data_IF_178943668306
#
_entry.id   IF_178943668306
#
_cell.length_a   1.000
_cell.length_b   1.000
_cell.length_c   1.000
_cell.angle_alpha   90.00
_cell.angle_beta   90.00
_cell.angle_gamma   90.00
#
_symmetry.space_group_name_H-M   'P 1'
#
loop_
_entity.id
_entity.type
_entity.pdbx_description
1 polymer ?
#
# COMPACT_ATOMS: atom_id res chain seq x y z
N UNK A 1 -58.47 -3.92 -25.47
CA UNK A 1 -57.61 -3.32 -26.70
C UNK A 1 -56.27 -2.48 -25.94
N UNK A 2 -55.35 -2.95 -26.34
CA UNK A 2 -53.89 -2.39 -25.54
C UNK A 2 -53.77 -1.00 -25.36
N UNK A 3 -53.49 -0.27 -24.24
CA UNK A 3 -53.10 1.22 -24.02
C UNK A 3 -52.17 1.12 -24.09
N UNK A 4 -51.07 1.42 -25.36
CA UNK A 4 -50.05 1.89 -25.36
C UNK A 4 -48.96 2.44 -24.54
N UNK A 5 -48.60 1.91 -23.75
CA UNK A 5 -47.34 2.18 -22.66
C UNK A 5 -46.37 3.08 -24.09
N UNK A 6 -46.47 4.74 -23.79
CA UNK A 6 -45.95 5.85 -24.98
C UNK A 6 -44.51 5.93 -23.92
N UNK A 7 -43.61 4.43 -25.02
CA UNK A 7 -42.04 4.98 -24.88
C UNK A 7 -41.64 5.80 -25.11
N UNK A 8 -41.24 6.87 -24.26
CA UNK A 8 -41.03 8.46 -24.63
C UNK A 8 -39.62 8.36 -25.38
N UNK A 9 -39.60 8.73 -26.54
CA UNK A 9 -38.88 9.22 -27.61
C UNK A 9 -37.58 9.81 -27.20
N UNK A 10 -36.17 9.10 -27.38
CA UNK A 10 -34.79 9.60 -26.83
C UNK A 10 -35.07 11.01 -27.34
N UNK A 11 -34.50 11.76 -25.86
CA UNK A 11 -34.30 13.64 -26.48
C UNK A 11 -33.31 13.54 -26.82
N UNK A 12 -33.19 14.36 -27.85
CA UNK A 12 -32.57 14.67 -28.74
C UNK A 12 -31.34 15.82 -28.22
N UNK A 13 -29.94 15.27 -27.75
CA UNK A 13 -29.30 16.64 -26.92
C UNK A 13 -28.33 17.15 -28.04
N UNK A 14 -28.59 18.50 -27.88
CA UNK A 14 -27.50 19.41 -28.61
C UNK A 14 -26.29 18.82 -28.62
N UNK A 15 -25.95 19.09 -30.40
CA UNK A 15 -24.71 19.09 -30.42
C UNK A 15 -23.89 20.25 -30.70
N UNK A 16 -24.05 21.12 -30.95
CA UNK A 16 -23.38 22.89 -30.41
C UNK A 16 -22.09 22.48 -30.20
N UNK A 17 -21.06 23.38 -30.42
CA UNK A 17 -19.61 23.18 -29.37
C UNK A 17 -20.21 24.05 -28.36
N UNK A 18 -19.44 22.84 -27.06
CA UNK A 18 -19.25 23.75 -25.97
C UNK A 18 -18.67 24.93 -25.48
N UNK A 19 -19.27 25.84 -24.89
CA UNK A 19 -18.91 27.26 -24.77
C UNK A 19 -17.41 27.24 -23.80
N UNK A 20 -17.24 26.50 -22.80
CA UNK A 20 -16.28 25.96 -21.96
C UNK A 20 -15.71 24.53 -22.50
N UNK A 21 -14.18 24.46 -23.31
CA UNK A 21 -13.85 22.68 -23.06
C UNK A 21 -13.82 22.27 -21.88
N UNK A 22 -13.62 21.18 -21.20
CA UNK A 22 -13.19 20.46 -20.25
C UNK A 22 -11.55 20.24 -20.55
N UNK A 23 -11.01 20.89 -19.51
CA UNK A 23 -9.33 20.63 -19.24
C UNK A 23 -8.50 19.81 -18.77
N UNK A 24 -8.09 19.15 -19.01
CA UNK A 24 -6.99 18.38 -18.01
C UNK A 24 -6.78 18.66 -17.04
N UNK A 25 -6.23 20.27 -17.03
CA UNK A 25 -6.25 20.43 -15.27
C UNK A 25 -7.58 20.61 -14.46
N UNK A 26 -8.88 21.21 -15.48
CA UNK A 26 -10.52 20.99 -14.32
C UNK A 26 -10.64 19.90 -13.79
N UNK A 27 -9.92 18.83 -15.13
CA UNK A 27 -10.30 17.14 -14.07
C UNK A 27 -9.57 16.81 -12.78
N UNK A 28 -8.68 16.87 -13.24
CA UNK A 28 -7.45 16.35 -12.45
C UNK A 28 -8.05 17.68 -10.75
N UNK A 29 -8.28 18.84 -11.00
CA UNK A 29 -8.70 19.91 -9.83
C UNK A 29 -9.98 18.94 -8.87
N UNK A 30 -11.02 18.93 -9.78
CA UNK A 30 -12.10 18.00 -9.58
C UNK A 30 -12.06 16.68 -9.04
N UNK A 31 -11.35 15.85 -9.40
CA UNK A 31 -10.53 14.46 -8.83
C UNK A 31 -10.20 14.92 -7.51
N UNK A 32 -9.20 15.69 -7.41
CA UNK A 32 -8.66 15.66 -6.26
C UNK A 32 -9.11 16.27 -5.10
N UNK A 33 -10.47 17.33 -5.38
CA UNK A 33 -11.23 18.05 -4.67
C UNK A 33 -11.96 16.63 -4.05
N UNK A 34 -13.08 15.82 -4.97
CA UNK A 34 -13.41 14.78 -4.51
C UNK A 34 -12.84 13.55 -4.27
N UNK A 35 -11.35 13.35 -3.72
CA UNK A 35 -10.50 12.69 -3.33
C UNK A 35 -11.27 11.88 -1.74
N UNK A 36 -11.73 11.29 -1.64
CA UNK A 36 -12.56 10.44 -0.28
C UNK A 36 -11.51 10.54 0.39
N UNK A 37 -11.24 10.84 1.83
CA UNK A 37 -10.14 10.69 2.73
C UNK A 37 -10.09 9.42 2.77
N UNK A 38 -8.74 8.61 3.17
CA UNK A 38 -8.18 6.87 3.13
C UNK A 38 -9.00 7.53 4.59
N UNK A 39 -9.65 6.37 4.47
CA UNK A 39 -9.98 5.34 5.69
C UNK A 39 -8.71 4.75 6.29
N UNK A 40 -8.41 5.56 7.64
CA UNK A 40 -7.33 4.64 8.65
C UNK A 40 -7.66 3.56 9.33
N UNK A 41 -7.15 2.62 9.02
CA UNK A 41 -7.32 1.59 10.20
C UNK A 41 -7.48 2.09 11.45
N UNK A 42 -8.09 1.33 12.71
CA UNK A 42 -8.58 1.68 14.00
C UNK A 42 -6.92 1.63 14.51
N UNK A 43 -6.38 2.33 15.29
CA UNK A 43 -5.15 2.17 16.07
C UNK A 43 -5.86 1.46 17.14
N UNK A 44 -4.98 -0.36 16.72
CA UNK A 44 -5.26 -0.97 17.94
C UNK A 44 -3.72 -1.00 18.93
N UNK A 45 -4.01 -0.56 20.10
CA UNK A 45 -3.80 -0.76 21.74
C UNK A 45 -3.62 -3.01 21.80
N UNK A 46 -2.31 -2.96 22.13
CA UNK A 46 -1.96 -4.48 22.23
C UNK A 46 -1.62 -4.33 23.97
N UNK A 47 -2.65 -5.20 24.67
CA UNK A 47 -2.41 -5.08 25.90
C UNK A 47 -2.16 -6.32 26.77
N UNK A 48 -2.11 -7.40 25.64
CA UNK A 48 -1.36 -9.10 26.65
C UNK A 48 -0.47 -9.41 25.67
N UNK A 49 0.19 -10.22 26.02
CA UNK A 49 1.58 -11.05 25.85
C UNK A 49 1.63 -11.53 24.52
N UNK A 50 0.56 -12.55 24.71
CA UNK A 50 -0.06 -13.11 23.92
C UNK A 50 -0.81 -12.61 22.45
N UNK A 51 -1.37 -11.52 22.62
CA UNK A 51 -1.74 -10.47 21.31
C UNK A 51 -0.39 -10.16 21.05
N UNK A 52 0.61 -9.70 21.62
CA UNK A 52 1.74 -9.17 20.96
C UNK A 52 2.54 -9.88 20.38
N UNK A 53 2.46 -11.31 20.50
CA UNK A 53 3.13 -12.72 19.78
C UNK A 53 2.53 -12.90 18.68
N UNK A 54 0.83 -12.90 18.22
CA UNK A 54 0.57 -12.87 17.07
C UNK A 54 0.23 -11.73 16.53
N UNK A 55 0.56 -10.34 16.92
CA UNK A 55 0.83 -9.39 16.04
C UNK A 55 2.32 -9.57 14.94
N UNK A 56 3.32 -9.95 16.14
CA UNK A 56 4.80 -9.94 15.94
C UNK A 56 4.66 -11.11 14.73
N UNK A 57 3.81 -12.59 14.51
CA UNK A 57 4.07 -13.45 13.84
C UNK A 57 3.06 -13.01 12.89
N UNK A 58 2.11 -12.50 12.98
CA UNK A 58 1.62 -11.75 11.72
C UNK A 58 2.31 -10.73 10.77
N UNK A 59 2.99 -9.67 11.58
CA UNK A 59 4.02 -8.56 10.97
C UNK A 59 5.02 -9.74 10.32
N UNK A 60 5.73 -10.55 10.39
CA UNK A 60 6.62 -11.78 10.08
C UNK A 60 6.16 -11.96 8.41
N UNK A 61 4.99 -12.39 9.21
CA UNK A 61 4.72 -13.20 7.70
C UNK A 61 4.81 -12.13 6.73
N UNK A 62 3.60 -10.86 7.03
CA UNK A 62 4.05 -9.59 5.91
C UNK A 62 4.98 -9.74 5.24
N UNK A 63 6.32 -9.30 6.33
CA UNK A 63 8.15 -9.10 5.70
C UNK A 63 7.85 -10.31 4.77
N UNK A 64 7.91 -11.39 5.21
CA UNK A 64 8.61 -13.00 4.41
C UNK A 64 7.44 -12.66 2.99
N UNK A 65 6.27 -12.39 2.92
CA UNK A 65 5.59 -12.38 1.56
C UNK A 65 5.87 -10.98 0.97
N UNK A 66 6.60 -10.12 1.32
CA UNK A 66 6.79 -9.05 0.86
C UNK A 66 8.41 -9.65 0.15
N UNK A 67 9.27 -10.07 0.56
CA UNK A 67 10.32 -10.68 0.25
C UNK A 67 10.60 -11.90 -0.68
N UNK A 68 9.19 -12.98 -0.59
CA UNK A 68 9.58 -13.53 -1.43
C UNK A 68 8.71 -13.25 -2.96
N UNK A 69 7.28 -12.37 -2.97
CA UNK A 69 7.34 -11.55 -4.16
C UNK A 69 8.34 -10.62 -5.00
N UNK A 70 9.13 -9.53 -4.45
CA UNK A 70 10.20 -9.06 -4.20
C UNK A 70 11.68 -9.63 -3.75
N UNK A 71 12.36 -10.79 -4.00
CA UNK A 71 13.39 -10.63 -3.29
C UNK A 71 14.45 -10.01 -3.54
N UNK A 72 14.80 -9.21 -4.57
CA UNK A 72 15.49 -8.13 -4.79
C UNK A 72 15.78 -6.73 -4.33
N UNK A 73 14.40 -6.26 -3.82
CA UNK A 73 13.88 -5.34 -3.55
C UNK A 73 14.60 -5.01 -2.08
N UNK A 74 15.91 -4.53 -1.85
CA UNK A 74 16.82 -4.78 -0.52
C UNK A 74 15.97 -3.85 0.41
N UNK A 75 14.92 -2.69 0.16
CA UNK A 75 14.00 -1.94 1.15
C UNK A 75 13.16 -2.66 1.96
N UNK A 76 12.65 -3.77 1.37
CA UNK A 76 11.85 -5.14 1.99
C UNK A 76 12.84 -5.18 3.38
N UNK A 77 14.12 -6.27 2.94
CA UNK A 77 14.62 -6.81 3.75
C UNK A 77 15.43 -5.67 5.35
N UNK A 78 15.78 -4.57 4.46
CA UNK A 78 16.12 -3.19 5.76
C UNK A 78 14.79 -2.72 6.54
N UNK A 79 13.91 -3.03 6.21
CA UNK A 79 12.61 -2.36 6.94
C UNK A 79 12.06 -3.83 7.78
N UNK A 80 12.70 -5.19 7.47
CA UNK A 80 12.27 -5.78 8.12
C UNK A 80 12.97 -5.79 9.44
N UNK A 81 14.75 -6.03 8.93
CA UNK A 81 15.27 -6.03 9.72
C UNK A 81 15.36 -4.52 11.20
N UNK A 82 14.85 -3.66 10.75
CA UNK A 82 14.95 -2.19 11.29
C UNK A 82 13.26 -2.68 12.67
N UNK A 83 12.36 -3.41 11.64
CA UNK A 83 11.17 -4.21 13.00
C UNK A 83 11.56 -4.77 13.69
N UNK A 84 12.48 -5.72 13.44
CA UNK A 84 12.88 -6.79 14.78
C UNK A 84 13.89 -6.36 15.52
N UNK A 85 14.78 -5.07 15.28
CA UNK A 85 15.27 -4.66 16.23
C UNK A 85 14.20 -4.03 16.88
N UNK A 86 13.02 -2.92 16.47
CA UNK A 86 12.33 -2.21 17.56
C UNK A 86 11.78 -3.54 18.02
N UNK A 87 11.22 -4.73 17.98
CA UNK A 87 11.19 -5.46 18.88
C UNK A 87 11.93 -6.34 19.74
N UNK A 88 13.08 -6.16 19.58
CA UNK A 88 14.26 -6.23 20.74
C UNK A 88 15.18 -7.55 20.26
N UNK A 89 14.65 -8.34 19.06
CA UNK A 89 15.06 -9.53 18.61
C UNK A 89 16.16 -9.67 18.04
N UNK A 90 17.50 -9.07 18.29
CA UNK A 90 18.80 -8.64 18.12
C UNK A 90 19.32 -9.81 16.62
N UNK A 91 19.41 -11.08 17.33
CA UNK A 91 19.72 -12.25 16.85
C UNK A 91 18.59 -12.59 15.46
N UNK A 92 17.57 -12.38 15.15
CA UNK A 92 16.87 -12.61 14.44
C UNK A 92 17.12 -11.28 12.97
N UNK A 93 17.22 -9.97 13.66
CA UNK A 93 17.85 -8.73 13.02
C UNK A 93 19.12 -9.26 12.01
N UNK A 94 20.09 -10.02 13.04
CA UNK A 94 21.62 -10.28 12.37
C UNK A 94 20.98 -11.47 11.32
N UNK A 95 20.00 -12.40 11.52
CA UNK A 95 19.73 -12.98 10.56
C UNK A 95 19.20 -12.84 8.73
N UNK A 96 18.56 -11.53 9.33
CA UNK A 96 17.70 -10.80 7.92
C UNK A 96 18.77 -10.14 7.56
N UNK A 97 19.52 -9.32 7.97
CA UNK A 97 20.65 -9.06 7.14
C UNK A 97 21.67 -10.12 6.26
N UNK A 98 22.37 -11.25 7.26
CA UNK A 98 22.90 -12.37 6.48
C UNK A 98 22.24 -12.60 5.02
N UNK A 99 21.02 -13.16 5.37
CA UNK A 99 19.66 -13.42 4.40
C UNK A 99 19.71 -12.23 3.05
N UNK A 100 19.76 -10.92 3.72
CA UNK A 100 20.07 -9.72 2.52
C UNK A 100 21.33 -9.49 2.25
N UNK A 101 22.43 -9.98 2.30
CA UNK A 101 23.66 -9.95 2.03
C UNK A 101 24.19 -11.17 1.44
N UNK A 102 23.19 -12.47 1.10
CA UNK A 102 23.18 -13.58 0.61
C UNK A 102 22.67 -13.10 -1.01
N UNK A 103 21.81 -11.98 -0.97
CA UNK A 103 20.60 -11.86 -2.18
C UNK A 103 21.77 -10.28 -2.85
N UNK A 104 22.20 -9.42 -2.54
CA UNK A 104 23.36 -8.44 -2.51
C UNK A 104 24.01 -7.98 -1.84
N UNK A 105 25.23 -8.47 -1.69
CA UNK A 105 26.12 -8.06 -1.11
C UNK A 105 27.20 -6.95 -1.42
N UNK A 106 27.02 -6.24 -2.49
CA UNK A 106 27.65 -5.21 -3.30
C UNK A 106 26.71 -4.10 -2.48
N UNK A 107 25.39 -3.57 -1.93
CA UNK A 107 24.90 -2.96 -1.81
C UNK A 107 24.82 -2.64 -0.28
N UNK A 108 25.88 -1.64 -0.17
CA UNK A 108 26.78 -0.99 0.71
C UNK A 108 26.43 -0.04 2.06
N UNK A 109 24.38 -0.37 1.79
CA UNK A 109 23.65 0.13 2.11
C UNK A 109 22.92 -0.56 3.95
N UNK A 110 23.12 -2.05 3.29
CA UNK A 110 23.42 -3.19 4.22
C UNK A 110 23.98 -3.25 5.22
N UNK A 111 25.62 -2.80 4.88
CA UNK A 111 26.69 -2.69 5.64
C UNK A 111 26.78 -1.93 6.67
N UNK A 112 26.07 -1.08 5.65
CA UNK A 112 25.54 0.48 6.86
C UNK A 112 25.02 0.36 8.42
N UNK A 113 23.93 -0.26 8.05
CA UNK A 113 23.15 -0.22 8.88
C UNK A 113 22.79 -1.43 9.46
N UNK A 114 24.17 -2.53 9.41
CA UNK A 114 24.23 -3.75 10.44
C UNK A 114 24.94 -3.11 11.38
N UNK A 115 25.62 -2.02 11.68
CA UNK A 115 26.37 -1.58 12.47
C UNK A 115 25.26 -1.56 13.90
#
# INVERSE_FOLDING_TARGET
MGDRRGQRAPQVKNKSAAEIQITAEQIIREAQERQEEEIQPPKQKITDKEELDEYRLRKRKEFEDQIRRQRGLITNWLKYAAWEDSQGEMERARNVYERALDVEYRNVTIWLKWR
#
